data_IF_880546629657
#
_entry.id   IF_880546629657
#
_cell.length_a   1.000
_cell.length_b   1.000
_cell.length_c   1.000
_cell.angle_alpha   90.00
_cell.angle_beta   90.00
_cell.angle_gamma   90.00
#
_symmetry.space_group_name_H-M   'P 1'
#
loop_
_entity.id
_entity.type
_entity.pdbx_description
1 polymer ?
#
# COMPACT_ATOMS: atom_id res chain seq x y z
N UNK A 1 4.98 36.24 -26.08
CA UNK A 1 6.01 36.34 -24.79
C UNK A 1 6.49 34.77 -24.41
N UNK A 2 7.59 34.51 -24.41
CA UNK A 2 7.20 33.19 -23.26
C UNK A 2 6.79 33.08 -21.85
N UNK A 3 6.86 34.35 -21.32
CA UNK A 3 6.87 34.16 -19.50
C UNK A 3 5.26 35.46 -19.53
N UNK A 4 4.24 35.40 -19.25
CA UNK A 4 3.33 36.04 -19.14
C UNK A 4 3.32 36.99 -17.68
N UNK A 5 4.05 36.49 -16.26
CA UNK A 5 4.68 36.66 -15.26
C UNK A 5 5.86 37.74 -15.24
N UNK A 6 6.62 37.06 -15.93
CA UNK A 6 8.45 37.20 -15.56
C UNK A 6 8.79 36.27 -14.89
N UNK A 7 10.07 36.48 -14.77
CA UNK A 7 11.12 34.94 -14.26
C UNK A 7 11.11 34.90 -12.60
N UNK A 8 10.63 36.16 -12.03
CA UNK A 8 10.80 35.96 -10.74
C UNK A 8 9.32 35.17 -10.08
N UNK A 9 8.22 35.06 -10.53
CA UNK A 9 7.24 34.93 -9.85
C UNK A 9 7.04 32.80 -10.58
N UNK A 10 7.81 32.80 -11.54
CA UNK A 10 7.81 31.72 -12.23
C UNK A 10 8.89 30.78 -11.39
N UNK A 11 10.24 30.94 -10.91
CA UNK A 11 11.13 30.69 -9.89
C UNK A 11 10.36 30.47 -8.36
N UNK A 12 9.44 31.23 -7.84
CA UNK A 12 8.87 31.23 -6.99
C UNK A 12 7.81 29.85 -7.33
N UNK A 13 7.05 29.68 -8.04
CA UNK A 13 5.59 28.61 -8.78
C UNK A 13 6.74 27.16 -8.79
N UNK A 14 8.01 27.35 -9.67
CA UNK A 14 8.86 26.01 -9.53
C UNK A 14 9.54 25.35 -8.16
N UNK A 15 9.70 26.68 -7.34
CA UNK A 15 10.60 26.30 -5.88
C UNK A 15 9.40 25.48 -5.15
N UNK A 16 7.85 26.44 -5.40
CA UNK A 16 6.95 25.81 -4.60
C UNK A 16 6.05 24.76 -4.78
N UNK A 17 5.95 24.46 -6.20
CA UNK A 17 5.61 23.59 -6.85
C UNK A 17 6.76 21.90 -6.58
N UNK A 18 8.06 22.68 -6.74
CA UNK A 18 8.69 21.02 -6.26
C UNK A 18 8.53 20.78 -4.92
N UNK A 19 8.69 21.53 -4.14
CA UNK A 19 8.91 21.43 -2.71
C UNK A 19 7.13 20.84 -2.75
N UNK A 20 6.20 20.99 -2.69
CA UNK A 20 4.86 20.84 -2.44
C UNK A 20 4.68 19.27 -3.13
N UNK A 21 5.22 18.68 -4.38
CA UNK A 21 4.97 17.51 -4.79
C UNK A 21 6.06 16.80 -4.19
N UNK A 22 7.52 17.24 -3.41
CA UNK A 22 8.21 16.40 -2.46
C UNK A 22 7.60 16.07 -1.62
N UNK A 23 6.86 16.64 -0.62
CA UNK A 23 5.91 16.30 0.52
C UNK A 23 5.04 15.50 0.03
N UNK A 24 4.54 15.63 -1.00
CA UNK A 24 3.02 14.92 -1.21
C UNK A 24 3.84 13.37 -1.56
N UNK A 25 4.82 13.07 -2.53
CA UNK A 25 5.19 11.88 -2.67
C UNK A 25 5.79 11.57 -1.47
N UNK A 26 6.85 11.99 -0.69
CA UNK A 26 7.29 11.69 0.54
C UNK A 26 6.21 11.01 1.45
N UNK A 27 4.88 11.50 1.82
CA UNK A 27 4.18 11.13 2.50
C UNK A 27 3.13 9.93 1.95
N UNK A 28 3.18 9.98 0.49
CA UNK A 28 2.56 8.56 0.05
C UNK A 28 3.44 7.33 0.42
N UNK A 29 5.08 8.07 0.17
CA UNK A 29 5.95 6.46 0.39
C UNK A 29 6.38 5.42 1.53
N UNK A 30 5.80 6.90 2.40
CA UNK A 30 5.86 6.76 4.48
C UNK A 30 5.09 5.42 4.74
N UNK A 31 4.21 5.11 4.43
CA UNK A 31 3.39 4.21 4.77
C UNK A 31 4.11 2.88 5.53
N UNK A 32 3.73 2.26 6.72
CA UNK A 32 4.31 1.44 6.98
C UNK A 32 3.56 0.04 7.16
N UNK A 33 3.86 -0.70 6.92
CA UNK A 33 3.27 -2.60 7.12
C UNK A 33 3.85 -3.02 8.34
N UNK A 34 3.63 -3.42 9.45
CA UNK A 34 4.22 -4.33 10.32
C UNK A 34 3.15 -4.95 10.88
N UNK A 35 3.46 -6.02 11.53
CA UNK A 35 2.86 -7.35 12.46
C UNK A 35 3.10 -7.03 13.67
N UNK A 36 2.51 -6.59 14.44
CA UNK A 36 2.51 -6.60 15.95
C UNK A 36 1.47 -6.54 16.36
N UNK A 37 1.64 -7.05 17.88
CA UNK A 37 1.00 -7.46 18.85
C UNK A 37 -0.52 -7.91 18.39
N UNK A 38 -0.63 -9.66 17.38
CA UNK A 38 -1.77 -9.71 17.44
C UNK A 38 -2.40 -9.25 15.86
N UNK A 39 -1.89 -8.07 15.48
CA UNK A 39 -2.64 -7.29 14.07
C UNK A 39 -1.44 -7.00 12.90
N UNK A 40 -2.03 -6.80 11.88
CA UNK A 40 -1.58 -6.16 10.94
C UNK A 40 -1.76 -4.72 11.07
N UNK A 41 -0.81 -4.37 10.71
CA UNK A 41 -0.91 -2.58 10.98
C UNK A 41 -0.26 -2.13 9.04
N UNK A 42 -1.37 -1.47 8.56
CA UNK A 42 -0.99 -0.78 7.35
C UNK A 42 -1.37 0.02 7.10
N UNK A 43 -0.42 1.24 7.50
CA UNK A 43 -1.10 2.70 7.50
C UNK A 43 -1.62 2.92 8.44
N UNK A 44 -2.72 3.17 8.39
CA UNK A 44 -3.91 3.96 9.11
C UNK A 44 -4.49 2.68 9.82
N UNK A 45 -4.67 1.99 8.64
CA UNK A 45 -5.32 0.39 8.82
C UNK A 45 -5.19 -0.53 10.18
N UNK A 46 -5.57 -1.14 10.70
CA UNK A 46 -5.34 -1.89 11.99
C UNK A 46 -6.67 -3.32 12.19
N UNK A 47 -5.54 -4.38 11.27
CA UNK A 47 -6.20 -5.59 11.31
C UNK A 47 -6.00 -6.68 12.19
N UNK A 48 -7.02 -6.96 12.92
CA UNK A 48 -6.71 -8.57 13.60
C UNK A 48 -6.16 -9.66 13.26
N UNK A 49 -4.76 -10.63 13.05
CA UNK A 49 -4.68 -11.59 12.53
C UNK A 49 -5.64 -12.72 12.59
N UNK A 50 -6.66 -12.76 13.39
CA UNK A 50 -7.42 -13.51 13.58
C UNK A 50 -8.81 -13.79 12.77
N UNK A 51 -9.14 -12.48 12.10
CA UNK A 51 -10.16 -12.53 10.62
C UNK A 51 -8.60 -12.21 9.87
N UNK A 52 -7.74 -12.55 9.25
CA UNK A 52 -6.99 -12.75 8.39
C UNK A 52 -6.65 -14.57 7.93
N UNK A 53 -6.99 -15.10 6.76
CA UNK A 53 -6.71 -16.03 6.48
C UNK A 53 -4.82 -16.50 6.47
N UNK A 54 -4.80 -17.00 5.20
CA UNK A 54 -3.18 -17.26 4.89
C UNK A 54 -2.93 -16.10 3.86
N UNK A 55 -1.61 -16.09 4.03
CA UNK A 55 -1.20 -14.51 3.37
C UNK A 55 -0.81 -15.73 1.67
N UNK A 56 -1.14 -14.92 0.52
CA UNK A 56 -0.51 -15.42 -0.89
C UNK A 56 0.40 -14.24 -1.23
N UNK A 57 1.76 -14.77 -1.68
CA UNK A 57 2.77 -13.76 -2.08
C UNK A 57 2.33 -13.77 -3.75
N UNK A 58 2.50 -12.86 -4.37
CA UNK A 58 2.26 -12.29 -5.48
C UNK A 58 3.42 -12.16 -6.23
N UNK A 59 3.69 -12.26 -7.39
CA UNK A 59 4.71 -12.22 -8.26
C UNK A 59 4.35 -10.98 -8.84
N UNK A 60 4.94 -10.27 -9.39
CA UNK A 60 4.62 -8.88 -10.29
C UNK A 60 3.87 -8.48 -11.45
N UNK A 61 3.31 -10.02 -11.93
CA UNK A 61 2.44 -10.24 -13.20
C UNK A 61 0.97 -10.36 -12.35
N UNK A 62 1.30 -11.18 -11.15
CA UNK A 62 0.08 -11.38 -10.36
C UNK A 62 -0.50 -10.49 -9.72
N UNK A 63 0.16 -9.41 -9.17
CA UNK A 63 -0.02 -7.78 -8.70
C UNK A 63 -0.21 -7.12 -9.68
N UNK A 64 0.15 -6.69 -10.81
CA UNK A 64 -0.14 -6.27 -11.90
C UNK A 64 -1.50 -6.77 -12.02
N UNK A 65 -2.57 -8.40 -12.19
CA UNK A 65 -3.57 -8.41 -12.85
C UNK A 65 -4.51 -8.10 -11.18
N UNK A 66 -4.21 -8.22 -10.27
CA UNK A 66 -4.73 -7.74 -8.49
C UNK A 66 -4.85 -6.23 -8.85
N UNK A 67 -4.18 -5.80 -9.70
CA UNK A 67 -4.20 -4.39 -9.06
C UNK A 67 -5.21 -3.30 -10.79
N UNK A 68 -5.74 -4.53 -11.39
CA UNK A 68 -6.43 -4.03 -12.80
C UNK A 68 -7.66 -4.78 -12.60
N UNK A 69 -7.64 -6.10 -13.42
CA UNK A 69 -9.10 -6.45 -13.45
C UNK A 69 -9.44 -7.58 -12.57
N UNK A 70 -8.47 -7.86 -11.96
CA UNK A 70 -8.78 -8.67 -11.08
C UNK A 70 -9.42 -8.15 -9.71
N UNK A 71 -8.95 -6.68 -9.54
CA UNK A 71 -9.32 -5.85 -8.68
C UNK A 71 -11.10 -5.90 -7.98
N UNK A 72 -11.18 -6.29 -6.69
CA UNK A 72 -12.35 -5.96 -5.89
C UNK A 72 -12.36 -4.25 -5.22
N UNK A 73 -13.35 -3.54 -5.22
CA UNK A 73 -13.69 -2.24 -4.98
C UNK A 73 -13.85 -2.06 -3.11
N UNK A 74 -13.98 -3.37 -2.64
CA UNK A 74 -14.48 -3.77 -1.34
C UNK A 74 -13.19 -3.69 -0.52
N UNK A 75 -12.39 -4.32 -1.44
CA UNK A 75 -11.10 -4.63 -0.88
C UNK A 75 -10.14 -3.75 -0.32
N UNK A 76 -9.32 -4.00 0.69
CA UNK A 76 -8.27 -3.21 1.58
C UNK A 76 -7.25 -3.13 0.24
N UNK A 77 -6.92 -2.19 -0.22
CA UNK A 77 -5.42 -1.97 -1.42
C UNK A 77 -4.83 -1.00 -0.80
N UNK A 78 -3.35 -1.33 0.43
CA UNK A 78 -2.37 -0.40 0.44
C UNK A 78 -1.88 -0.66 -0.83
N UNK A 79 -2.17 0.05 -1.56
CA UNK A 79 -1.66 -0.24 -3.21
C UNK A 79 -0.31 1.28 -3.25
N UNK A 80 0.81 0.70 -3.82
CA UNK A 80 2.20 1.44 -4.11
C UNK A 80 2.44 1.29 -5.81
N UNK A 81 2.23 2.13 -6.32
CA UNK A 81 2.41 1.85 -8.02
C UNK A 81 3.58 1.84 -8.38
N UNK A 82 4.78 1.83 -7.83
CA UNK A 82 6.21 2.20 -7.71
C UNK A 82 6.46 0.89 -7.09
N UNK A 83 5.96 -0.27 -6.30
CA UNK A 83 6.48 -1.52 -5.93
C UNK A 83 5.69 -2.79 -7.03
N UNK A 84 6.42 -3.13 -7.53
CA UNK A 84 5.89 -4.46 -8.43
C UNK A 84 5.30 -5.74 -8.01
N UNK A 85 5.52 -5.81 -6.75
CA UNK A 85 5.27 -7.19 -5.84
C UNK A 85 3.87 -7.09 -4.70
N UNK A 86 3.69 -7.92 -4.42
CA UNK A 86 2.54 -7.35 -2.83
C UNK A 86 2.58 -8.84 -2.38
N UNK A 87 2.20 -8.76 -1.69
CA UNK A 87 1.06 -9.51 -0.41
C UNK A 87 -0.63 -9.82 -0.73
N UNK A 88 -1.39 -10.47 -1.00
CA UNK A 88 -2.89 -10.81 -0.93
C UNK A 88 -3.18 -11.61 0.30
N UNK A 89 -3.98 -11.25 1.39
CA UNK A 89 -4.84 -11.74 2.21
C UNK A 89 -6.44 -11.91 2.82
N UNK A 90 -6.73 -13.59 2.62
CA UNK A 90 -8.19 -13.13 2.85
C UNK A 90 -8.30 -12.74 4.06
N UNK A 91 -9.61 -12.07 3.84
CA UNK A 91 -10.28 -11.54 5.05
C UNK A 91 -11.27 -12.64 5.83
N UNK A 92 -11.08 -13.80 6.38
CA UNK A 92 -12.53 -14.73 7.28
C UNK A 92 -13.38 -14.16 8.13
N UNK A 93 -13.14 -12.92 8.52
CA UNK A 93 -14.51 -11.56 9.42
C UNK A 93 -15.54 -12.02 8.68
N UNK A 94 -16.88 -12.73 9.07
CA UNK A 94 -18.06 -12.75 8.45
C UNK A 94 -18.94 -11.23 8.56
N UNK A 95 -18.09 -10.78 9.34
CA UNK A 95 -19.20 -9.42 9.44
C UNK A 95 -18.34 -8.16 8.82
N UNK A 96 -17.39 -8.32 8.61
CA UNK A 96 -16.54 -7.43 7.43
C UNK A 96 -16.59 -7.67 6.37
N UNK A 97 -17.50 -6.92 5.29
CA UNK A 97 -17.46 -7.40 3.78
C UNK A 97 -16.38 -6.81 2.93
N UNK A 98 -15.36 -6.67 3.56
CA UNK A 98 -13.99 -6.60 2.70
C UNK A 98 -13.47 -7.77 2.77
N UNK A 99 -13.45 -8.66 1.45
CA UNK A 99 -13.21 -9.72 0.83
C UNK A 99 -11.86 -9.80 1.31
N UNK A 100 -10.45 -9.19 0.95
CA UNK A 100 -9.17 -9.45 1.14
C UNK A 100 -8.32 -8.15 1.28
N UNK A 101 -7.22 -8.22 1.75
CA UNK A 101 -6.19 -7.26 1.77
C UNK A 101 -4.97 -7.21 1.07
N UNK A 102 -5.15 -6.37 0.27
CA UNK A 102 -3.41 -6.03 -1.28
C UNK A 102 -2.43 -5.06 -0.11
N UNK A 103 -1.76 -5.96 -0.38
CA UNK A 103 -0.31 -4.97 0.31
C UNK A 103 0.85 -4.72 -0.53
N UNK A 104 1.32 -3.77 -0.71
CA UNK A 104 2.11 -3.63 -1.95
C UNK A 104 3.74 -3.42 -1.03
N UNK A 105 4.22 -4.24 -1.29
CA UNK A 105 5.86 -4.56 -0.29
C UNK A 105 7.10 -4.92 -1.24
N UNK A 106 8.08 -4.27 -1.19
CA UNK A 106 9.29 -5.20 -1.72
C UNK A 106 9.84 -6.50 -0.73
N UNK A 107 9.40 -6.78 -0.37
CA UNK A 107 9.70 -8.23 0.24
C UNK A 107 8.48 -9.03 0.78
N UNK A 108 8.02 -9.44 -0.33
CA UNK A 108 6.48 -10.21 -0.12
C UNK A 108 6.49 -11.69 1.12
N UNK A 109 7.74 -12.46 0.82
CA UNK A 109 8.26 -13.47 1.07
C UNK A 109 8.71 -12.91 2.59
N UNK A 110 8.79 -12.11 3.25
CA UNK A 110 9.32 -11.56 4.66
C UNK A 110 8.15 -11.57 5.18
N UNK A 111 6.75 -11.03 4.02
CA UNK A 111 5.53 -10.61 5.18
C UNK A 111 5.13 -11.55 5.51
N UNK A 112 4.77 -12.63 4.23
CA UNK A 112 3.78 -13.62 4.23
C UNK A 112 4.53 -14.80 5.23
N UNK A 113 5.75 -14.39 5.52
CA UNK A 113 6.52 -15.19 6.77
C UNK A 113 6.26 -14.68 8.23
N UNK A 114 6.30 -13.43 8.14
CA UNK A 114 6.33 -12.47 9.56
C UNK A 114 4.63 -12.96 9.54
N UNK A 115 3.48 -12.77 9.02
CA UNK A 115 2.02 -13.06 9.42
C UNK A 115 1.77 -14.34 9.54
N UNK A 116 2.07 -15.73 8.99
CA UNK A 116 2.07 -17.02 9.02
C UNK A 116 2.72 -17.51 10.93
N UNK A 117 4.11 -16.80 10.74
CA UNK A 117 4.80 -16.94 12.35
C UNK A 117 3.76 -16.42 13.05
N UNK A 118 3.48 -15.44 12.83
CA UNK A 118 2.63 -14.24 13.79
C UNK A 118 1.29 -14.97 14.41
N UNK A 119 0.18 -15.74 13.51
CA UNK A 119 -0.54 -16.42 13.42
C UNK A 119 -0.37 -17.80 14.36
N UNK A 120 0.48 -18.12 13.69
CA UNK A 120 1.30 -19.33 14.71
C UNK A 120 1.60 -19.78 15.99
N UNK A 121 1.54 -18.42 16.75
CA UNK A 121 2.54 -17.72 17.78
C UNK A 121 1.10 -18.01 19.07
#
# INVERSE_FOLDING_TARGET
MLLPLGTLPLLAGLVGGTAAAALVVSGYGSARIRVVAGSLVAGDARIPLSALGEPEVLDAEEARSWRTHKADARAFMLLRGYVDTAVRVEVTDPEDPTPYVYLSTRDPQGLAAALSGARAA
#
